data_IF_806299116855
#
_entry.id   IF_806299116855
#
_cell.length_a   1.000
_cell.length_b   1.000
_cell.length_c   1.000
_cell.angle_alpha   90.00
_cell.angle_beta   90.00
_cell.angle_gamma   90.00
#
_symmetry.space_group_name_H-M   'P 1'
#
loop_
_entity.id
_entity.type
_entity.pdbx_description
1 polymer ?
#
# COMPACT_ATOMS: atom_id res chain seq x y z
N UNK A 1 6.63 -16.91 -17.76
CA UNK A 1 5.64 -16.45 -16.81
C UNK A 1 6.49 -16.19 -15.21
N UNK A 2 6.53 -15.18 -14.55
CA UNK A 2 6.97 -15.05 -13.39
C UNK A 2 5.90 -15.66 -12.37
N UNK A 3 5.98 -16.03 -11.73
CA UNK A 3 4.93 -16.77 -10.71
C UNK A 3 5.45 -15.82 -9.56
N UNK A 4 3.88 -15.41 -8.99
CA UNK A 4 3.87 -15.21 -7.89
C UNK A 4 4.56 -15.74 -7.15
N UNK A 5 6.09 -15.55 -6.70
CA UNK A 5 7.19 -15.80 -5.58
C UNK A 5 6.71 -15.66 -4.22
N UNK A 6 6.49 -16.77 -3.21
CA UNK A 6 6.32 -17.30 -2.18
C UNK A 6 6.32 -16.07 -0.98
N UNK A 7 5.52 -15.55 -0.06
CA UNK A 7 5.91 -15.29 1.67
C UNK A 7 7.22 -14.25 1.85
N UNK A 8 7.37 -13.30 0.78
CA UNK A 8 7.92 -12.28 1.31
C UNK A 8 7.62 -11.66 2.82
N UNK A 9 8.10 -11.50 3.70
CA UNK A 9 7.17 -11.38 5.17
C UNK A 9 7.06 -9.87 5.21
N UNK A 10 6.29 -8.71 4.50
CA UNK A 10 5.80 -7.90 4.24
C UNK A 10 4.61 -7.59 4.68
N UNK A 11 4.82 -5.85 5.38
CA UNK A 11 3.54 -5.69 5.87
C UNK A 11 2.61 -4.84 4.66
N UNK A 12 1.55 -4.70 3.88
CA UNK A 12 0.91 -4.20 3.48
C UNK A 12 0.23 -3.07 3.80
N UNK A 13 0.23 -2.06 3.45
CA UNK A 13 -0.74 -0.83 3.80
C UNK A 13 -1.48 -0.49 2.97
N UNK A 14 -2.62 -0.44 3.10
CA UNK A 14 -4.10 0.29 1.87
C UNK A 14 -3.70 1.54 2.19
N UNK A 15 -3.84 2.48 1.26
CA UNK A 15 -3.59 3.58 0.32
C UNK A 15 -4.89 4.22 0.03
N UNK A 16 -5.87 5.16 0.50
CA UNK A 16 -7.03 5.51 -0.43
C UNK A 16 -7.06 7.01 -0.32
N UNK A 17 -8.17 7.40 -1.44
CA UNK A 17 -8.24 8.94 -1.78
C UNK A 17 -7.32 9.43 -2.11
N UNK A 18 -6.32 8.52 -3.03
CA UNK A 18 -5.13 9.32 -4.04
C UNK A 18 -5.28 10.36 -5.00
N UNK A 19 -4.96 11.06 -5.15
CA UNK A 19 -5.54 12.28 -6.25
C UNK A 19 -5.46 11.52 -7.71
N UNK A 20 -5.96 12.14 -8.93
CA UNK A 20 -5.78 11.77 -10.11
C UNK A 20 -4.18 11.41 -10.79
N UNK A 21 -3.90 12.07 -10.70
CA UNK A 21 -2.19 12.28 -11.59
C UNK A 21 -0.75 12.17 -10.21
N UNK A 22 -1.56 10.92 -8.77
CA UNK A 22 -0.58 10.44 -8.00
C UNK A 22 -0.01 9.58 -8.47
N UNK A 23 1.58 9.22 -8.95
CA UNK A 23 2.01 8.50 -9.45
C UNK A 23 2.49 7.25 -8.32
N UNK A 24 3.46 6.26 -8.19
CA UNK A 24 3.66 4.67 -7.54
C UNK A 24 5.23 5.59 -6.76
N UNK A 25 5.81 6.27 -7.91
CA UNK A 25 7.28 6.51 -7.41
C UNK A 25 7.01 7.69 -6.44
N UNK A 26 6.32 8.58 -6.75
CA UNK A 26 5.59 9.57 -5.24
C UNK A 26 5.52 8.31 -4.10
N UNK A 27 4.43 7.87 -4.39
CA UNK A 27 3.68 7.24 -3.26
C UNK A 27 4.71 6.69 -2.48
N UNK A 28 5.58 5.80 -3.38
CA UNK A 28 6.93 5.34 -2.42
C UNK A 28 7.51 6.19 -1.65
N UNK A 29 8.06 7.47 -1.86
CA UNK A 29 9.07 8.25 -1.65
C UNK A 29 8.43 9.04 -0.69
N UNK A 30 7.23 9.35 -0.61
CA UNK A 30 6.35 9.96 0.63
C UNK A 30 6.33 8.93 1.70
N UNK A 31 6.13 7.68 1.36
CA UNK A 31 6.29 6.75 2.97
C UNK A 31 7.50 5.79 3.15
N UNK A 32 8.74 6.33 2.31
CA UNK A 32 10.18 5.93 2.73
C UNK A 32 10.18 7.05 3.92
N UNK A 33 10.03 8.45 3.91
CA UNK A 33 9.86 9.04 5.42
C UNK A 33 9.66 8.16 6.65
N UNK A 34 8.34 7.28 6.75
CA UNK A 34 7.81 6.64 7.66
C UNK A 34 8.62 5.50 8.13
N UNK A 35 9.49 5.11 7.16
CA UNK A 35 10.14 3.52 7.34
C UNK A 35 10.25 2.54 5.77
N UNK A 36 11.01 1.71 5.96
CA UNK A 36 11.40 0.79 4.65
C UNK A 36 10.61 0.29 4.15
N UNK A 37 10.08 1.08 2.62
CA UNK A 37 9.31 0.67 1.84
C UNK A 37 10.19 -0.26 1.01
N UNK A 38 9.75 -1.46 1.12
CA UNK A 38 9.74 -2.75 0.06
C UNK A 38 9.47 -2.26 -1.51
N UNK A 39 7.74 -1.99 -1.35
CA UNK A 39 7.24 -1.33 -2.76
C UNK A 39 6.27 -1.13 -2.68
N UNK A 40 5.81 -0.60 -3.85
CA UNK A 40 4.72 0.64 -3.75
C UNK A 40 4.10 0.73 -4.98
N UNK A 41 2.20 0.37 -5.17
CA UNK A 41 1.57 0.20 -6.23
C UNK A 41 0.28 1.17 -6.27
N UNK A 42 0.07 1.58 -7.58
CA UNK A 42 -1.38 2.53 -7.57
C UNK A 42 -2.22 1.21 -8.43
N UNK A 43 -3.36 1.27 -8.06
CA UNK A 43 -4.29 0.02 -9.48
C UNK A 43 -4.83 1.26 -10.06
N UNK A 44 -4.96 0.93 -10.87
CA UNK A 44 -5.69 1.68 -12.17
C UNK A 44 -7.46 1.82 -11.68
N UNK A 45 -8.10 0.47 -10.93
CA UNK A 45 -9.60 0.43 -10.69
C UNK A 45 -9.55 1.93 -9.47
N UNK A 46 -10.83 2.30 -9.79
CA UNK A 46 -11.33 3.23 -8.89
C UNK A 46 -12.15 2.80 -7.54
N UNK A 47 -11.95 3.89 -6.89
CA UNK A 47 -12.92 2.55 -5.22
C UNK A 47 -14.29 3.59 -5.76
N UNK A 48 -15.45 2.87 -4.77
CA UNK A 48 -16.77 3.44 -5.45
C UNK A 48 -16.60 4.86 -5.16
N UNK A 49 -16.17 5.67 -4.36
CA UNK A 49 -16.30 7.26 -4.82
C UNK A 49 -15.32 7.67 -6.01
N UNK A 50 -15.20 6.87 -6.96
CA UNK A 50 -14.63 7.39 -8.02
C UNK A 50 -12.56 7.69 -7.91
N UNK A 51 -12.11 7.68 -6.38
CA UNK A 51 -10.98 8.00 -6.28
C UNK A 51 -9.89 6.35 -6.73
N UNK A 52 -8.94 7.12 -6.57
CA UNK A 52 -7.55 5.91 -6.91
C UNK A 52 -7.34 5.56 -5.68
N UNK A 53 -6.77 4.31 -5.48
CA UNK A 53 -6.47 3.84 -4.41
C UNK A 53 -4.85 3.05 -5.16
N UNK A 54 -4.21 2.58 -3.60
CA UNK A 54 -2.82 1.83 -3.92
C UNK A 54 -2.27 0.95 -2.32
N UNK A 55 -1.69 0.21 -2.57
CA UNK A 55 -0.71 -0.29 -1.74
C UNK A 55 0.44 -0.11 -1.29
N UNK A 56 1.40 0.16 -0.17
CA UNK A 56 2.41 0.17 -0.12
C UNK A 56 3.05 -0.71 0.87
N UNK A 57 3.91 -1.76 0.21
CA UNK A 57 4.66 -2.73 1.14
C UNK A 57 5.65 -2.02 2.37
N UNK A 58 5.98 -2.17 3.45
CA UNK A 58 6.93 -2.26 4.46
C UNK A 58 7.58 -4.06 4.98
N UNK A 59 8.80 -3.40 5.42
CA UNK A 59 9.98 -4.68 5.91
C UNK A 59 8.98 -4.97 7.13
N UNK A 60 8.71 -3.70 7.91
CA UNK A 60 8.05 -4.13 9.37
C UNK A 60 6.78 -3.31 9.94
N UNK A 61 6.26 -4.21 9.97
CA UNK A 61 4.79 -3.71 11.28
C UNK A 61 5.10 -2.23 11.66
N UNK A 62 6.02 -2.47 12.70
CA UNK A 62 6.02 -0.72 13.53
C UNK A 62 6.32 0.56 12.43
N UNK A 63 6.93 0.70 11.62
CA UNK A 63 7.44 1.21 10.09
C UNK A 63 5.92 1.54 9.40
N UNK A 64 4.99 0.50 9.33
CA UNK A 64 3.54 0.70 8.45
C UNK A 64 2.43 1.49 9.61
N UNK A 65 2.82 0.61 10.94
CA UNK A 65 1.98 1.91 12.57
C UNK A 65 2.31 3.01 12.25
N UNK A 66 3.43 3.14 12.31
CA UNK A 66 3.85 4.99 11.99
C UNK A 66 3.77 5.61 10.92
N UNK A 67 3.19 5.36 9.68
CA UNK A 67 3.12 5.97 8.66
C UNK A 67 1.31 5.74 8.42
N UNK A 68 0.76 5.18 9.00
CA UNK A 68 -0.69 4.89 9.49
C UNK A 68 -1.36 6.38 10.34
N UNK A 69 0.11 5.77 11.10
CA UNK A 69 -0.56 7.28 12.51
C UNK A 69 -0.23 8.80 12.06
N UNK A 70 0.76 8.80 11.16
CA UNK A 70 1.10 10.16 10.63
C UNK A 70 0.19 10.80 8.84
N UNK A 71 0.03 9.47 8.30
CA UNK A 71 -0.77 9.81 7.02
C UNK A 71 -2.53 9.31 6.98
N UNK A 72 -3.02 9.36 8.69
CA UNK A 72 -3.86 9.05 8.37
C UNK A 72 -5.51 9.30 7.37
N UNK A 73 -5.56 10.30 6.93
CA UNK A 73 -6.16 10.45 5.73
C UNK A 73 -5.96 9.84 4.76
N UNK A 74 -4.62 9.04 3.98
CA UNK A 74 -3.91 8.94 3.14
C UNK A 74 -4.02 7.41 3.75
N UNK A 75 -3.87 6.67 4.40
CA UNK A 75 -3.42 5.29 4.93
C UNK A 75 -4.57 4.58 5.92
N UNK A 76 -5.53 3.91 5.45
CA UNK A 76 -6.66 3.58 6.21
C UNK A 76 -6.37 2.19 6.70
N UNK A 77 -5.57 1.24 6.34
CA UNK A 77 -5.99 0.00 7.22
C UNK A 77 -4.25 -0.50 6.93
N UNK A 78 -3.43 -1.24 7.53
CA UNK A 78 -3.07 -2.48 7.45
C UNK A 78 -3.81 -3.88 6.83
N UNK A 79 -3.05 -3.84 5.58
CA UNK A 79 -4.11 -4.94 4.82
C UNK A 79 -3.59 -6.41 5.25
N UNK A 80 -4.11 -6.84 6.47
CA UNK A 80 -4.32 -8.18 6.61
C UNK A 80 -5.22 -9.20 6.12
N UNK A 81 -4.43 -9.96 5.36
CA UNK A 81 -5.29 -10.77 4.16
C UNK A 81 -6.09 -10.52 3.18
N UNK A 82 -5.46 -10.37 1.80
CA UNK A 82 -5.96 -10.76 1.23
C UNK A 82 -5.81 -12.44 0.73
N UNK A 83 -6.80 -12.81 1.17
CA UNK A 83 -7.24 -14.39 0.98
C UNK A 83 -7.46 -14.75 -0.25
N UNK A 84 -6.72 -14.60 -1.67
CA UNK A 84 -7.15 -15.06 -2.67
C UNK A 84 -8.11 -16.44 -2.13
N UNK A 85 -9.30 -15.93 -2.81
CA UNK A 85 -10.30 -17.09 -2.44
C UNK A 85 -9.63 -18.14 -3.69
N UNK A 86 -9.01 -19.02 -3.46
CA UNK A 86 -9.43 -20.77 -4.17
C UNK A 86 -10.74 -20.84 -4.81
N UNK A 87 -10.58 -20.89 -6.10
CA UNK A 87 -11.42 -21.35 -6.88
C UNK A 87 -10.53 -22.55 -7.62
#
# INVERSE_FOLDING_TARGET
MKGIRAKDEYVPVFVNNLPEGMQWRWLKQLFEYHGKVIDAFILNKRNIRGKRFGFVRYANINDANKAINRMGILASKVAYRCQFGKI
#
